data_IF_275594041720
#
_entry.id   IF_275594041720
#
_cell.length_a   1.000
_cell.length_b   1.000
_cell.length_c   1.000
_cell.angle_alpha   90.00
_cell.angle_beta   90.00
_cell.angle_gamma   90.00
#
_symmetry.space_group_name_H-M   'P 1'
#
loop_
_entity.id
_entity.type
_entity.pdbx_description
1 polymer ?
#
# COMPACT_ATOMS: atom_id res chain seq x y z
N UNK A 1 -18.99 20.50 11.14
CA UNK A 1 -18.06 19.94 9.70
C UNK A 1 -16.85 20.29 9.32
N UNK A 2 -16.02 20.06 10.68
CA UNK A 2 -14.57 20.12 10.56
C UNK A 2 -13.88 20.21 12.10
N UNK A 3 -14.38 20.09 13.01
CA UNK A 3 -13.71 18.94 14.09
C UNK A 3 -14.20 17.27 13.68
N UNK A 4 -15.85 16.91 13.33
CA UNK A 4 -15.87 15.98 13.25
C UNK A 4 -15.10 14.90 11.72
N UNK A 5 -14.42 15.44 11.40
CA UNK A 5 -13.65 14.96 10.13
C UNK A 5 -12.15 14.96 10.86
N UNK A 6 -11.56 15.69 11.39
CA UNK A 6 -10.39 15.76 12.01
C UNK A 6 -10.21 14.65 13.22
N UNK A 7 -11.46 14.33 14.29
CA UNK A 7 -11.64 13.44 14.81
C UNK A 7 -11.55 11.88 14.28
N UNK A 8 -12.50 12.14 12.71
CA UNK A 8 -12.28 10.60 11.92
C UNK A 8 -11.16 10.33 11.77
N UNK A 9 -10.71 11.30 11.31
CA UNK A 9 -9.41 11.10 10.50
C UNK A 9 -8.57 10.69 11.86
N UNK A 10 -8.41 10.85 12.70
CA UNK A 10 -7.29 10.69 14.33
C UNK A 10 -7.69 9.56 14.37
N UNK A 11 -9.26 9.03 14.71
CA UNK A 11 -9.75 7.65 15.15
C UNK A 11 -9.42 6.75 14.31
N UNK A 12 -9.36 6.67 12.76
CA UNK A 12 -9.06 5.78 11.88
C UNK A 12 -7.57 5.71 12.13
N UNK A 13 -6.75 6.65 12.19
CA UNK A 13 -4.95 6.65 12.30
C UNK A 13 -5.50 5.77 13.87
N UNK A 14 -5.55 5.99 14.39
CA UNK A 14 -5.49 5.66 16.19
C UNK A 14 -6.44 3.79 16.08
N UNK A 15 -6.97 3.21 15.55
CA UNK A 15 -7.81 2.42 15.02
C UNK A 15 -6.58 1.61 14.28
N UNK A 16 -6.17 1.99 13.39
CA UNK A 16 -5.16 1.27 12.35
C UNK A 16 -3.57 0.80 13.48
N UNK A 17 -3.11 1.71 13.92
CA UNK A 17 -1.98 1.73 14.93
C UNK A 17 -2.62 0.76 15.94
N UNK A 18 -3.93 0.55 16.57
CA UNK A 18 -3.89 -0.26 17.54
C UNK A 18 -4.37 -1.60 16.79
N UNK A 19 -4.91 -1.50 15.78
CA UNK A 19 -4.83 -2.90 14.95
C UNK A 19 -3.33 -3.44 14.58
N UNK A 20 -2.20 -2.45 14.43
CA UNK A 20 -1.35 -3.54 14.25
C UNK A 20 -0.38 -3.63 15.52
N UNK A 21 -0.56 -3.03 16.13
CA UNK A 21 0.39 -3.40 18.05
C UNK A 21 -0.63 -3.92 18.57
N UNK A 22 -2.03 -4.44 17.74
CA UNK A 22 -3.08 -5.69 18.33
C UNK A 22 -2.58 -6.98 17.61
N UNK A 23 -2.15 -6.94 16.62
CA UNK A 23 -2.23 -8.15 15.45
C UNK A 23 -0.73 -8.58 16.09
N UNK A 24 0.21 -7.83 16.19
CA UNK A 24 1.69 -7.84 16.48
C UNK A 24 1.78 -8.14 18.26
N UNK A 25 0.90 -7.70 19.10
CA UNK A 25 0.85 -8.14 20.55
C UNK A 25 -0.03 -9.38 20.73
N UNK A 26 -0.77 -9.66 19.75
CA UNK A 26 -2.12 -11.10 20.17
C UNK A 26 -1.37 -12.16 19.48
N UNK A 27 -0.63 -12.23 18.72
CA UNK A 27 0.61 -13.05 18.05
C UNK A 27 -0.48 -13.35 16.29
N UNK A 28 -1.46 -12.69 15.99
CA UNK A 28 -2.04 -13.45 14.59
C UNK A 28 -1.49 -13.14 13.99
N UNK A 29 -0.67 -14.00 13.31
CA UNK A 29 0.37 -14.25 12.39
C UNK A 29 -0.65 -14.56 11.00
N UNK A 30 -1.61 -14.26 11.17
CA UNK A 30 -2.84 -13.98 9.81
C UNK A 30 -3.34 -12.53 9.43
N UNK A 31 -3.14 -11.20 10.44
CA UNK A 31 -3.03 -10.04 10.41
C UNK A 31 -1.52 -10.01 9.75
N UNK A 32 -0.66 -10.20 10.42
CA UNK A 32 0.72 -9.86 9.97
C UNK A 32 1.42 -10.52 8.82
N UNK A 33 0.64 -11.38 8.09
CA UNK A 33 0.58 -12.03 6.90
C UNK A 33 0.48 -11.40 5.73
N UNK A 34 -1.27 -10.84 6.12
CA UNK A 34 -1.80 -10.07 4.85
C UNK A 34 -1.57 -8.98 5.03
N UNK A 35 -0.50 -8.16 5.78
CA UNK A 35 0.07 -7.16 5.29
C UNK A 35 1.34 -7.30 4.76
N UNK A 36 1.93 -8.02 4.82
CA UNK A 36 3.02 -8.30 4.07
C UNK A 36 2.94 -8.79 2.54
N UNK A 37 1.78 -9.79 2.10
CA UNK A 37 1.19 -10.28 1.39
C UNK A 37 0.61 -9.15 0.52
N UNK A 38 0.16 -8.14 0.66
CA UNK A 38 -0.42 -6.55 0.54
C UNK A 38 0.93 -5.71 0.02
N UNK A 39 1.67 -5.59 0.85
CA UNK A 39 2.99 -5.26 0.74
C UNK A 39 3.93 -5.64 -0.60
N UNK A 40 4.16 -7.10 -0.44
CA UNK A 40 4.69 -7.56 -1.77
C UNK A 40 4.03 -7.97 -2.89
N UNK A 41 2.51 -7.90 -3.10
CA UNK A 41 1.94 -7.56 -4.06
C UNK A 41 2.04 -6.00 -4.55
N UNK A 42 1.68 -5.00 -3.96
CA UNK A 42 2.10 -3.68 -4.70
C UNK A 42 3.47 -3.81 -4.95
N UNK A 43 4.45 -3.70 -4.30
CA UNK A 43 5.72 -3.47 -4.92
C UNK A 43 5.96 -4.43 -5.88
N UNK A 44 5.45 -5.58 -6.19
CA UNK A 44 5.56 -6.57 -7.11
C UNK A 44 4.21 -5.69 -8.62
N UNK A 45 3.60 -4.90 -8.40
CA UNK A 45 2.99 -4.46 -9.25
C UNK A 45 3.58 -3.02 -9.49
N UNK A 46 3.87 -2.13 -8.84
CA UNK A 46 4.77 -0.80 -8.87
C UNK A 46 6.38 -1.30 -9.84
N UNK A 47 6.84 -2.51 -9.42
CA UNK A 47 7.56 -2.63 -10.46
C UNK A 47 7.66 -3.06 -12.07
N UNK A 48 6.31 -3.88 -12.06
CA UNK A 48 6.08 -4.20 -13.10
C UNK A 48 5.53 -2.69 -13.80
N UNK A 49 4.97 -2.25 -13.23
CA UNK A 49 4.66 -1.07 -13.92
C UNK A 49 5.44 0.32 -14.25
N UNK A 50 6.10 0.41 -13.42
CA UNK A 50 7.66 0.78 -14.07
C UNK A 50 8.42 0.52 -15.17
N UNK A 51 8.76 -0.59 -15.02
CA UNK A 51 9.41 -1.76 -16.00
C UNK A 51 8.47 -1.58 -17.47
N UNK A 52 6.95 -1.65 -17.27
CA UNK A 52 5.98 -1.20 -18.57
C UNK A 52 6.27 -0.05 -18.83
N UNK A 53 6.31 1.13 -17.98
CA UNK A 53 6.68 2.83 -18.29
C UNK A 53 7.81 2.50 -19.29
N UNK A 54 9.12 1.86 -18.62
CA UNK A 54 9.92 2.37 -19.11
C UNK A 54 10.39 1.40 -20.40
N UNK A 55 9.46 0.20 -20.98
CA UNK A 55 9.29 -0.07 -21.86
C UNK A 55 8.93 0.53 -23.07
N UNK A 56 7.46 0.75 -22.75
CA UNK A 56 6.49 1.73 -23.00
C UNK A 56 7.06 3.23 -23.61
N UNK A 57 7.93 3.85 -23.24
CA UNK A 57 8.88 4.75 -23.47
C UNK A 57 9.94 4.43 -24.12
N UNK A 58 11.12 3.26 -24.09
CA UNK A 58 11.91 2.87 -25.16
C UNK A 58 11.15 2.42 -26.15
N UNK A 59 9.88 1.62 -26.45
CA UNK A 59 9.28 1.23 -26.98
C UNK A 59 8.68 2.56 -28.42
N UNK A 60 8.18 3.21 -27.96
CA UNK A 60 7.49 4.61 -28.35
C UNK A 60 8.32 5.45 -29.12
N UNK A 61 10.10 5.75 -28.24
CA UNK A 61 10.71 6.02 -29.23
C UNK A 61 11.68 5.95 -30.00
N UNK A 62 11.37 4.21 -30.09
CA UNK A 62 12.18 3.22 -31.39
C UNK A 62 11.16 2.78 -32.53
N UNK A 63 9.81 2.90 -31.98
CA UNK A 63 9.25 2.90 -33.28
C UNK A 63 8.53 4.44 -33.57
N UNK A 64 8.82 5.20 -33.20
CA UNK A 64 8.93 6.40 -33.70
C UNK A 64 7.38 7.25 -34.07
N UNK A 65 6.61 7.23 -32.99
CA UNK A 65 5.35 8.05 -32.96
C UNK A 65 5.25 9.47 -32.32
#
# INVERSE_FOLDING_TARGET
>A
MALEDKISNKVEDAKGKAKEVGGDVTGDDSLKSEGKADQASAAVKDGIESVKDAAGKVKDKLTGN
#
